data_IF_300249482475
#
_entry.id   IF_300249482475
#
_cell.length_a   1.000
_cell.length_b   1.000
_cell.length_c   1.000
_cell.angle_alpha   90.00
_cell.angle_beta   90.00
_cell.angle_gamma   90.00
#
_symmetry.space_group_name_H-M   'P 1'
#
loop_
_entity.id
_entity.type
_entity.pdbx_description
1 polymer ?
#
# COMPACT_ATOMS: atom_id res chain seq x y z
N UNK A 1 -5.77 -17.03 13.05
CA UNK A 1 -5.37 -16.40 11.69
C UNK A 1 -3.71 -15.19 12.14
N UNK A 2 -2.97 -15.79 11.26
CA UNK A 2 -1.50 -15.60 11.41
C UNK A 2 -1.67 -14.79 10.62
N UNK A 3 -1.95 -12.74 10.31
CA UNK A 3 -1.86 -12.45 9.70
C UNK A 3 -0.24 -11.51 9.45
N UNK A 4 0.12 -10.92 7.87
CA UNK A 4 1.18 -10.27 7.54
C UNK A 4 1.21 -8.79 7.93
N UNK A 5 1.56 -8.20 8.98
CA UNK A 5 1.52 -6.97 9.46
C UNK A 5 2.52 -6.07 9.07
N UNK A 6 2.47 -5.72 7.84
CA UNK A 6 2.97 -4.22 7.37
C UNK A 6 3.12 -2.61 7.18
N UNK A 7 3.94 -2.34 7.30
CA UNK A 7 4.23 -0.53 6.95
C UNK A 7 4.60 -0.04 5.85
N UNK A 8 3.98 0.82 5.28
CA UNK A 8 4.71 1.32 3.68
C UNK A 8 5.07 2.83 4.10
N UNK A 9 5.22 3.26 5.31
CA UNK A 9 6.79 4.48 5.90
C UNK A 9 5.16 5.07 6.23
N UNK A 10 6.16 6.58 6.80
CA UNK A 10 5.55 7.64 7.49
C UNK A 10 4.79 7.13 8.94
N UNK A 11 5.60 6.43 9.58
CA UNK A 11 5.48 5.46 10.47
C UNK A 11 5.34 6.65 11.98
N UNK A 12 6.57 6.62 12.13
CA UNK A 12 7.79 7.22 12.93
C UNK A 12 7.21 8.87 13.59
N UNK A 13 7.10 9.75 12.83
CA UNK A 13 6.67 10.93 13.24
C UNK A 13 5.80 11.79 12.03
N UNK A 14 5.39 13.09 12.59
CA UNK A 14 3.78 13.64 12.05
C UNK A 14 4.55 14.60 10.95
N UNK A 15 5.42 14.59 11.02
CA UNK A 15 6.00 15.48 9.78
C UNK A 15 7.87 15.26 9.01
N UNK A 16 7.68 15.95 7.70
CA UNK A 16 8.94 15.72 7.33
C UNK A 16 10.03 16.12 7.64
N UNK A 17 9.89 17.22 8.63
CA UNK A 17 10.91 18.22 9.50
C UNK A 17 11.04 18.23 10.59
N UNK A 18 11.67 18.02 11.66
CA UNK A 18 11.56 18.54 12.97
C UNK A 18 12.60 19.60 13.50
N UNK A 19 11.26 20.59 14.22
CA UNK A 19 12.16 21.71 15.09
C UNK A 19 13.16 21.29 16.41
N UNK A 20 13.86 21.81 16.54
CA UNK A 20 14.17 21.66 17.87
C UNK A 20 13.79 21.75 18.99
N UNK A 21 12.97 22.31 19.31
CA UNK A 21 11.89 22.30 20.13
C UNK A 21 11.06 21.36 20.59
N UNK A 22 10.65 20.23 19.39
CA UNK A 22 10.05 18.88 19.52
C UNK A 22 11.07 17.78 19.55
N UNK A 23 12.11 18.08 18.89
CA UNK A 23 13.09 16.87 18.29
C UNK A 23 13.18 15.69 19.52
N UNK A 24 13.26 15.93 20.93
CA UNK A 24 13.54 14.88 21.78
C UNK A 24 12.74 14.21 21.76
N UNK A 25 11.25 14.87 22.09
CA UNK A 25 9.94 14.51 22.77
C UNK A 25 9.14 13.41 21.40
N UNK A 26 9.89 13.99 19.34
CA UNK A 26 9.11 12.84 18.84
C UNK A 26 10.01 11.70 18.29
N UNK A 27 11.18 11.88 18.51
CA UNK A 27 12.43 10.61 18.78
C UNK A 27 11.66 9.46 20.09
N UNK A 28 11.50 10.28 21.06
CA UNK A 28 11.37 9.40 22.49
C UNK A 28 9.76 8.57 21.76
N UNK A 29 8.57 9.27 21.01
CA UNK A 29 7.57 8.84 20.81
C UNK A 29 7.63 8.08 19.59
N UNK A 30 8.60 8.34 18.91
CA UNK A 30 9.17 7.21 17.52
C UNK A 30 9.21 5.98 18.33
N UNK A 31 10.70 5.84 19.19
CA UNK A 31 10.63 4.71 19.74
C UNK A 31 9.88 3.78 20.54
N UNK A 32 8.67 4.82 21.38
CA UNK A 32 7.65 4.11 21.90
C UNK A 32 6.92 3.65 20.94
N UNK A 33 6.42 4.09 19.68
CA UNK A 33 5.68 3.65 18.18
C UNK A 33 6.15 2.37 18.37
N UNK A 34 7.68 1.89 17.93
CA UNK A 34 7.83 1.12 17.55
C UNK A 34 8.22 0.04 18.29
N UNK A 35 8.19 0.14 20.11
CA UNK A 35 7.52 -1.17 21.09
C UNK A 35 6.53 -1.34 20.69
N UNK A 36 5.48 -0.68 20.48
CA UNK A 36 4.02 -0.79 20.51
C UNK A 36 4.16 -1.76 19.27
N UNK A 37 4.40 -1.63 17.63
CA UNK A 37 4.93 -2.37 16.65
C UNK A 37 5.71 -3.85 16.84
N UNK A 38 6.47 -3.93 17.62
CA UNK A 38 7.51 -5.07 18.01
C UNK A 38 5.81 -6.00 18.96
N UNK A 39 4.78 -5.49 19.64
CA UNK A 39 3.96 -5.83 20.30
C UNK A 39 2.97 -6.46 19.49
N UNK A 40 2.51 -6.39 18.40
CA UNK A 40 1.58 -6.59 17.62
C UNK A 40 2.40 -7.48 16.55
N UNK A 41 3.84 -7.65 16.30
CA UNK A 41 4.41 -8.85 15.58
C UNK A 41 4.40 -7.89 14.45
N UNK A 42 5.14 -7.02 13.48
CA UNK A 42 5.18 -6.34 12.57
C UNK A 42 6.25 -7.28 11.65
N UNK A 43 5.55 -7.00 10.57
CA UNK A 43 6.86 -7.96 9.59
C UNK A 43 7.56 -7.14 9.21
N UNK A 44 7.51 -6.12 8.52
CA UNK A 44 8.55 -4.88 8.04
C UNK A 44 7.80 -3.75 8.02
N UNK A 45 8.81 -2.51 7.86
CA UNK A 45 8.46 -1.12 7.44
C UNK A 45 9.46 -0.19 6.54
N UNK A 46 8.50 -0.10 5.82
CA UNK A 46 9.39 0.85 4.81
C UNK A 46 9.96 2.00 5.20
N UNK A 47 11.14 2.64 4.77
CA UNK A 47 11.45 3.51 4.76
C UNK A 47 11.27 4.95 4.39
N UNK A 48 10.05 5.76 4.67
CA UNK A 48 9.15 6.63 4.48
C UNK A 48 10.24 8.20 4.30
N UNK A 49 9.55 9.12 4.04
CA UNK A 49 10.05 10.28 4.49
C UNK A 49 9.96 11.18 5.87
N UNK A 50 8.85 10.26 6.35
CA UNK A 50 8.82 11.12 8.08
C UNK A 50 9.59 9.77 8.78
N UNK A 51 10.32 8.68 8.52
CA UNK A 51 11.42 8.19 9.30
C UNK A 51 12.55 8.56 9.57
N UNK A 52 12.84 9.59 8.26
CA UNK A 52 14.39 10.38 7.88
C UNK A 52 13.79 11.67 8.60
N UNK A 53 12.73 12.02 9.23
CA UNK A 53 12.78 13.67 9.35
C UNK A 53 13.34 14.18 10.88
N UNK A 54 14.10 13.57 11.42
CA UNK A 54 15.13 13.47 12.41
C UNK A 54 16.53 13.30 12.09
N UNK A 55 16.43 12.74 10.47
CA UNK A 55 17.67 12.37 9.92
C UNK A 55 18.29 11.02 10.14
N UNK A 56 19.63 10.62 9.55
CA UNK A 56 19.71 8.90 9.63
C UNK A 56 20.37 8.60 10.93
N UNK A 57 20.75 8.89 11.72
CA UNK A 57 21.31 8.57 13.03
C UNK A 57 20.46 8.44 13.58
N UNK A 58 19.10 9.46 14.32
CA UNK A 58 18.14 9.04 15.08
C UNK A 58 17.43 8.25 14.41
N UNK A 59 17.38 7.32 13.27
CA UNK A 59 16.38 6.45 12.47
C UNK A 59 16.97 5.19 13.10
N UNK A 60 18.80 4.97 12.70
CA UNK A 60 19.07 4.18 12.83
C UNK A 60 18.94 2.89 14.38
N UNK A 61 19.27 4.41 15.15
CA UNK A 61 19.06 3.99 16.93
C UNK A 61 17.77 3.96 16.84
N UNK A 62 16.49 3.82 16.72
CA UNK A 62 15.50 3.69 16.67
C UNK A 62 15.42 2.33 16.07
N UNK A 63 16.01 1.96 14.64
CA UNK A 63 15.84 0.34 13.68
C UNK A 63 16.13 -0.29 14.77
N UNK A 64 17.61 -0.10 15.79
CA UNK A 64 18.22 -0.96 16.68
C UNK A 64 17.28 -1.44 17.72
N UNK A 65 16.16 -1.13 18.36
CA UNK A 65 15.60 -1.02 19.18
C UNK A 65 14.59 -2.21 18.85
N UNK A 66 14.48 -2.86 17.91
CA UNK A 66 13.70 -3.72 17.40
C UNK A 66 14.34 -4.88 16.37
N UNK A 67 13.83 -5.61 16.58
CA UNK A 67 13.81 -6.43 15.37
C UNK A 67 12.98 -6.95 14.08
N UNK A 68 12.12 -5.69 13.46
CA UNK A 68 11.33 -5.87 12.63
C UNK A 68 12.40 -4.83 11.73
N UNK A 69 12.62 -6.00 10.48
CA UNK A 69 13.28 -4.89 9.49
C UNK A 69 12.61 -3.57 8.61
N UNK A 70 13.61 -2.85 8.86
CA UNK A 70 13.29 -1.86 8.12
C UNK A 70 13.68 -1.94 6.76
N UNK A 71 13.08 -1.49 5.50
CA UNK A 71 13.38 -1.79 4.24
C UNK A 71 13.49 -0.96 3.42
N UNK A 72 14.67 -0.40 2.59
CA UNK A 72 14.55 0.56 1.52
C UNK A 72 15.38 0.22 0.85
N UNK A 73 15.18 -0.07 -0.89
CA UNK A 73 15.90 -0.69 -1.74
C UNK A 73 16.72 0.53 -2.69
N UNK A 74 16.17 1.86 -2.46
CA UNK A 74 16.55 3.16 -3.36
C UNK A 74 17.25 3.92 -2.82
N UNK A 75 17.37 3.70 -1.08
CA UNK A 75 18.33 4.83 0.03
C UNK A 75 19.68 4.14 0.16
N UNK A 76 20.82 4.73 -0.36
CA UNK A 76 22.10 4.64 -0.33
C UNK A 76 22.96 5.42 0.50
N UNK A 77 23.79 4.91 1.29
CA UNK A 77 24.89 5.67 1.44
C UNK A 77 25.70 6.73 0.70
N UNK A 78 25.66 8.29 1.10
CA UNK A 78 26.39 8.96 -0.02
C UNK A 78 28.08 8.93 0.61
N UNK A 79 28.33 8.38 1.03
CA UNK A 79 30.04 7.85 0.87
C UNK A 79 30.21 6.52 0.67
N UNK A 80 29.67 5.54 0.52
CA UNK A 80 29.75 4.12 0.28
C UNK A 80 29.07 3.72 -1.01
N UNK A 81 28.02 5.02 -1.50
CA UNK A 81 26.69 4.45 -2.22
C UNK A 81 26.28 2.74 -2.36
N UNK A 82 26.39 2.37 -1.17
CA UNK A 82 25.75 0.96 -0.46
C UNK A 82 24.53 0.98 0.05
N UNK A 83 23.08 0.13 -0.27
CA UNK A 83 22.05 0.18 0.20
C UNK A 83 22.64 0.37 1.65
N UNK A 84 21.44 1.50 2.27
CA UNK A 84 21.51 1.35 4.27
C UNK A 84 20.95 0.48 4.64
N UNK A 85 19.34 -0.13 4.04
CA UNK A 85 18.79 -0.78 4.27
C UNK A 85 18.70 -2.04 3.92
N UNK A 86 18.05 -3.16 4.48
CA UNK A 86 17.79 -4.31 3.27
C UNK A 86 16.69 -3.85 2.40
N UNK A 87 16.50 -3.98 1.06
CA UNK A 87 15.60 -3.81 0.19
C UNK A 87 14.48 -4.40 0.06
N UNK A 88 14.43 -5.81 0.77
CA UNK A 88 12.87 -6.36 0.80
C UNK A 88 13.65 -7.18 2.09
N UNK A 89 12.57 -8.17 1.84
CA UNK A 89 12.27 -9.02 3.49
C UNK A 89 11.04 -10.02 2.69
N UNK A 90 11.63 -11.32 3.17
CA UNK A 90 10.94 -12.66 2.93
C UNK A 90 10.54 -13.30 3.49
N UNK A 91 9.02 -13.48 3.36
CA UNK A 91 7.89 -13.76 4.80
C UNK A 91 6.94 -15.58 4.08
N UNK A 92 7.18 -16.50 4.95
CA UNK A 92 6.80 -17.35 4.46
C UNK A 92 5.41 -17.10 5.64
N UNK A 93 4.26 -17.51 5.36
CA UNK A 93 2.73 -17.31 6.01
C UNK A 93 2.14 -18.20 5.32
N UNK A 94 1.44 -19.13 5.87
CA UNK A 94 0.59 -20.65 5.64
C UNK A 94 0.89 -21.29 4.21
N UNK A 95 2.05 -20.80 4.31
CA UNK A 95 2.54 -22.17 3.18
C UNK A 95 2.96 -20.82 1.72
N UNK A 96 2.50 -19.71 1.74
CA UNK A 96 3.00 -18.81 0.77
C UNK A 96 4.10 -17.97 0.60
N UNK A 97 4.92 -17.66 0.05
CA UNK A 97 6.33 -17.02 0.34
C UNK A 97 5.99 -15.58 -0.58
N UNK A 98 6.46 -14.62 0.24
CA UNK A 98 5.73 -13.36 0.15
C UNK A 98 7.48 -12.49 -0.60
N UNK A 99 7.62 -11.81 -1.25
CA UNK A 99 8.74 -10.73 -1.16
C UNK A 99 8.25 -9.74 -1.16
N UNK A 100 8.83 -9.23 0.06
CA UNK A 100 8.16 -7.52 0.42
C UNK A 100 9.12 -6.22 -0.19
N UNK A 101 9.03 -5.53 -0.58
CA UNK A 101 10.04 -4.17 -1.29
C UNK A 101 9.94 -3.44 -0.73
N UNK A 102 10.73 -2.58 0.14
CA UNK A 102 10.74 -1.02 0.19
C UNK A 102 11.31 0.03 -1.06
N UNK A 103 10.05 0.98 -0.80
CA UNK A 103 10.39 2.36 -1.57
C UNK A 103 10.09 3.84 -1.55
N UNK A 104 10.90 4.23 -1.55
CA UNK A 104 10.37 5.70 -1.39
C UNK A 104 11.03 7.03 -2.98
N UNK A 105 9.59 7.71 -2.78
CA UNK A 105 10.13 8.56 -3.21
C UNK A 105 10.51 10.19 -2.87
N UNK A 106 9.47 10.23 -2.11
CA UNK A 106 9.30 11.66 -1.11
C UNK A 106 10.13 12.21 -0.19
N UNK A 107 11.83 11.41 -0.17
CA UNK A 107 12.59 11.79 0.73
C UNK A 107 13.23 12.84 0.40
N UNK A 108 13.77 13.94 0.97
CA UNK A 108 14.35 14.91 0.57
C UNK A 108 15.63 14.42 0.46
N UNK A 109 16.38 15.40 -0.63
CA UNK A 109 17.93 15.15 -1.04
C UNK A 109 18.60 15.84 -0.47
N UNK A 110 18.21 16.46 0.20
CA UNK A 110 19.08 17.71 1.64
C UNK A 110 19.55 17.38 2.88
N UNK A 111 19.07 15.75 2.53
CA UNK A 111 19.53 14.79 3.69
C UNK A 111 21.47 14.45 3.25
N UNK A 112 22.55 14.81 3.46
CA UNK A 112 23.61 15.37 2.96
C UNK A 112 24.06 13.39 3.09
N UNK A 113 23.96 12.98 4.65
CA UNK A 113 24.06 11.42 4.12
C UNK A 113 23.38 10.40 3.39
N UNK A 114 22.27 10.74 2.31
CA UNK A 114 21.71 9.96 1.66
C UNK A 114 21.99 9.88 0.16
N UNK A 115 21.60 9.14 -0.79
CA UNK A 115 21.54 9.45 -2.16
C UNK A 115 20.03 8.52 -2.19
N UNK A 116 19.45 8.98 -2.74
CA UNK A 116 17.83 8.78 -3.32
C UNK A 116 17.92 8.42 -4.86
N UNK A 117 18.31 7.50 -5.01
CA UNK A 117 17.91 6.52 -6.00
C UNK A 117 16.30 6.42 -7.10
N UNK A 118 16.41 6.35 -7.88
CA UNK A 118 15.02 5.88 -8.95
C UNK A 118 14.70 5.18 -8.09
N UNK A 119 13.17 5.42 -7.49
CA UNK A 119 12.65 4.22 -7.00
C UNK A 119 11.71 3.10 -7.93
N UNK A 120 11.30 3.92 -9.20
CA UNK A 120 11.20 2.74 -10.62
C UNK A 120 12.23 1.85 -10.91
N UNK A 121 13.30 2.15 -10.84
CA UNK A 121 14.45 1.04 -11.85
C UNK A 121 14.70 0.26 -10.35
N UNK A 122 14.98 0.83 -9.12
CA UNK A 122 15.33 -0.12 -7.94
C UNK A 122 14.25 -1.28 -8.03
N UNK A 123 12.77 -0.64 -7.69
CA UNK A 123 11.69 -1.28 -7.46
C UNK A 123 11.86 -2.79 -8.97
N UNK A 124 11.72 -2.61 -9.74
CA UNK A 124 11.74 -3.11 -11.34
C UNK A 124 13.16 -4.21 -11.13
N UNK A 125 14.03 -3.92 -10.65
CA UNK A 125 15.31 -4.69 -10.46
C UNK A 125 15.01 -5.52 -9.12
N UNK A 126 14.18 -5.36 -7.85
CA UNK A 126 13.95 -6.14 -6.92
C UNK A 126 12.83 -7.21 -7.21
N UNK A 127 12.12 -6.74 -8.32
CA UNK A 127 10.98 -7.40 -8.84
C UNK A 127 11.31 -8.97 -9.73
N UNK A 128 12.40 -8.32 -10.48
CA UNK A 128 13.01 -9.24 -11.23
C UNK A 128 13.82 -10.83 -10.73
N UNK A 129 14.46 -9.60 -9.67
CA UNK A 129 15.02 -10.52 -8.44
C UNK A 129 14.45 -11.69 -7.71
N UNK A 130 12.92 -11.35 -7.77
CA UNK A 130 12.18 -12.10 -7.02
C UNK A 130 11.43 -13.32 -7.65
N UNK A 131 11.64 -13.23 -9.22
CA UNK A 131 10.73 -13.91 -10.41
C UNK A 131 11.78 -15.66 -9.81
N UNK A 132 9.91 -16.44 -9.60
CA UNK A 132 10.70 -17.87 -9.10
C UNK A 132 11.26 -18.06 -8.04
N UNK A 133 11.50 -17.43 -7.11
CA UNK A 133 11.65 -17.11 -5.68
C UNK A 133 10.39 -17.09 -4.62
N UNK A 134 9.61 -16.14 -4.62
CA UNK A 134 8.48 -15.82 -3.99
C UNK A 134 6.85 -16.06 -4.90
N UNK A 135 6.21 -16.52 -4.11
CA UNK A 135 4.54 -17.15 -4.87
C UNK A 135 4.09 -15.62 -5.00
N UNK A 136 4.46 -14.44 -4.33
CA UNK A 136 3.68 -13.20 -4.35
C UNK A 136 4.51 -12.09 -4.13
N UNK A 137 4.00 -11.13 -4.82
CA UNK A 137 5.70 -9.96 -4.59
C UNK A 137 4.42 -8.57 -4.11
N UNK A 138 5.11 -8.06 -3.14
CA UNK A 138 4.38 -6.54 -2.41
C UNK A 138 5.62 -5.46 -2.44
N UNK A 139 4.93 -4.50 -2.91
CA UNK A 139 5.41 -3.33 -3.10
C UNK A 139 4.95 -2.32 -1.83
N UNK A 140 5.97 -1.60 -0.75
CA UNK A 140 5.79 -0.73 0.10
C UNK A 140 6.46 0.41 -0.67
N UNK A 141 5.48 1.66 -1.16
CA UNK A 141 5.79 2.72 -1.92
C UNK A 141 5.61 3.41 -1.08
N UNK A 142 6.38 4.36 -0.51
CA UNK A 142 5.96 6.19 0.11
C UNK A 142 6.47 7.36 -1.29
N UNK A 143 5.34 7.90 -1.33
CA UNK A 143 5.29 8.31 -2.92
C UNK A 143 4.34 9.71 -2.55
N UNK A 144 4.31 10.55 -3.60
CA UNK A 144 3.09 11.14 -3.80
C UNK A 144 1.81 10.61 -4.78
N UNK A 145 0.46 11.32 -3.88
CA UNK A 145 -0.56 10.44 -4.80
C UNK A 145 -0.83 10.45 -6.61
N UNK A 146 0.02 11.26 -6.80
CA UNK A 146 -0.15 11.93 -8.63
C UNK A 146 0.31 10.60 -9.15
N UNK A 147 1.09 9.78 -8.72
CA UNK A 147 1.89 8.75 -9.27
C UNK A 147 1.24 7.32 -8.97
N UNK A 148 0.38 7.12 -8.38
CA UNK A 148 -0.91 6.05 -7.74
C UNK A 148 -1.56 5.64 -8.99
N UNK A 149 -2.32 6.64 -9.94
CA UNK A 149 -2.24 6.15 -11.37
C UNK A 149 -1.53 5.52 -12.28
N UNK A 150 -0.16 5.70 -12.24
CA UNK A 150 0.60 5.15 -13.53
C UNK A 150 1.64 3.96 -12.09
N UNK A 151 1.46 3.81 -11.16
CA UNK A 151 2.20 2.33 -10.15
C UNK A 151 1.85 1.10 -11.24
N UNK A 152 0.87 0.96 -12.09
CA UNK A 152 0.09 -0.64 -12.32
C UNK A 152 1.18 -0.60 -13.69
N UNK A 153 1.54 0.51 -14.67
CA UNK A 153 2.28 0.32 -15.51
C UNK A 153 3.78 0.46 -15.49
N UNK A 154 4.46 1.35 -14.34
CA UNK A 154 5.46 0.93 -13.53
C UNK A 154 5.69 -0.17 -12.80
N UNK A 155 5.17 -0.83 -12.35
CA UNK A 155 5.43 -1.76 -11.87
C UNK A 155 4.62 -3.28 -12.32
N UNK A 156 4.16 -3.31 -13.45
CA UNK A 156 3.64 -4.39 -13.94
C UNK A 156 3.57 -6.16 -13.25
N UNK A 157 4.87 -6.65 -12.92
CA UNK A 157 4.99 -7.40 -12.61
C UNK A 157 4.73 -7.96 -10.77
N UNK A 158 4.83 -6.77 -10.08
CA UNK A 158 4.08 -6.60 -8.59
C UNK A 158 2.66 -7.40 -8.46
N UNK A 159 2.48 -7.88 -7.61
CA UNK A 159 1.31 -8.27 -7.45
C UNK A 159 0.02 -7.49 -6.05
N UNK A 160 0.89 -7.00 -5.59
CA UNK A 160 0.45 -5.94 -4.26
C UNK A 160 0.81 -4.33 -4.09
N UNK A 161 0.68 -3.52 -4.14
CA UNK A 161 0.95 -2.06 -3.75
C UNK A 161 0.73 -1.44 -3.13
N UNK A 162 1.14 -1.25 -1.89
CA UNK A 162 0.86 -0.54 -0.53
C UNK A 162 1.39 0.74 -0.29
N UNK A 163 0.85 2.07 -0.68
CA UNK A 163 1.37 3.47 -0.45
C UNK A 163 0.66 4.15 0.59
N UNK A 164 2.25 4.88 1.24
CA UNK A 164 1.88 5.80 2.01
C UNK A 164 2.64 7.35 1.43
N UNK A 165 2.44 8.42 2.27
CA UNK A 165 2.81 9.66 2.11
C UNK A 165 2.01 10.22 1.63
N UNK A 166 2.12 11.49 0.72
CA UNK A 166 0.45 12.03 -0.25
C UNK A 166 -0.56 11.09 -0.69
N UNK A 167 -1.26 10.65 0.80
CA UNK A 167 -1.71 9.02 -0.39
C UNK A 167 -3.81 9.45 0.21
N UNK A 168 -4.79 9.29 -0.18
CA UNK A 168 -5.86 9.03 -0.07
C UNK A 168 -6.08 7.46 -0.15
N UNK A 169 -7.55 7.13 1.32
CA UNK A 169 -8.01 6.13 1.33
C UNK A 169 -8.28 5.42 -0.07
N UNK A 170 -8.02 3.95 -0.19
CA UNK A 170 -8.70 3.29 -1.16
C UNK A 170 -9.92 3.00 -0.91
N UNK A 171 -10.88 2.87 -1.52
CA UNK A 171 -12.37 2.53 -1.23
C UNK A 171 -12.98 1.01 -2.63
N UNK A 172 -13.25 0.15 -1.81
CA UNK A 172 -13.70 -1.13 -2.62
C UNK A 172 -14.15 -1.07 -4.04
N UNK A 173 -14.78 0.05 -3.97
CA UNK A 173 -15.10 0.43 -5.95
C UNK A 173 -14.74 1.59 -6.60
N UNK A 174 -13.20 1.79 -5.68
CA UNK A 174 -12.41 2.25 -6.52
C UNK A 174 -12.23 1.22 -7.63
N UNK A 175 -11.57 1.62 -9.38
CA UNK A 175 -11.35 0.89 -10.21
C UNK A 175 -10.02 0.71 -10.19
N UNK A 176 -9.80 -0.46 -10.27
CA UNK A 176 -8.03 -1.28 -10.10
C UNK A 176 -8.34 -1.92 -11.60
N UNK A 177 -7.19 -1.72 -12.37
CA UNK A 177 -6.41 -2.20 -13.61
C UNK A 177 -6.72 -3.93 -13.52
N UNK A 178 -7.23 -4.33 -14.24
CA UNK A 178 -7.25 -5.61 -14.58
C UNK A 178 -5.60 -5.75 -15.07
N UNK A 179 -5.18 -6.88 -15.24
CA UNK A 179 -3.59 -7.55 -15.01
C UNK A 179 -2.96 -6.61 -14.70
N UNK A 180 -2.92 -6.01 -13.60
CA UNK A 180 -2.00 -5.29 -13.14
C UNK A 180 -2.00 -5.44 -11.46
N UNK A 181 -0.81 -4.78 -11.01
CA UNK A 181 -1.00 -4.82 -9.11
C UNK A 181 -2.28 -4.37 -8.56
N UNK A 182 -2.65 -4.84 -7.83
CA UNK A 182 -3.69 -4.01 -6.85
C UNK A 182 -2.92 -2.96 -6.00
N UNK A 183 -3.43 -1.62 -6.06
CA UNK A 183 -2.83 -1.09 -5.66
C UNK A 183 -3.42 0.04 -4.18
N UNK A 184 -3.29 -0.45 -3.21
CA UNK A 184 -4.17 -0.06 -1.50
C UNK A 184 -3.42 1.10 -0.95
N UNK A 185 -3.77 1.97 -0.43
CA UNK A 185 -3.59 2.87 0.79
C UNK A 185 -4.49 3.03 1.59
N UNK A 186 -4.19 3.06 3.13
CA UNK A 186 -4.72 3.26 4.18
C UNK A 186 -5.14 5.04 4.66
N UNK A 187 -4.38 5.78 3.90
CA UNK A 187 -5.13 7.05 4.40
C UNK A 187 -4.21 7.30 5.15
N UNK A 188 -4.30 8.43 5.71
CA UNK A 188 -3.25 9.43 6.78
C UNK A 188 -3.99 8.73 8.52
N UNK A 189 -2.52 9.13 9.03
CA UNK A 189 -2.26 9.51 10.54
C UNK A 189 -2.82 7.95 11.18
N UNK A 190 -2.48 6.65 10.76
CA UNK A 190 -3.09 5.63 10.85
C UNK A 190 -4.61 5.16 11.73
N UNK A 191 -5.28 6.39 10.54
CA UNK A 191 -6.96 5.90 11.48
C UNK A 191 -7.48 4.61 10.79
N UNK A 192 -6.98 4.21 9.82
CA UNK A 192 -7.54 2.96 8.90
C UNK A 192 -6.47 1.84 8.72
N UNK A 193 -6.57 0.65 8.72
CA UNK A 193 -5.90 -0.45 8.49
C UNK A 193 -6.37 -0.82 7.25
N UNK A 194 -5.95 -1.60 5.93
CA UNK A 194 -6.18 -2.06 4.62
C UNK A 194 -6.08 -3.70 5.21
N UNK A 195 -7.16 -4.45 4.81
CA UNK A 195 -6.90 -5.94 5.17
C UNK A 195 -6.99 -6.48 4.12
N UNK A 196 -6.07 -7.13 3.74
CA UNK A 196 -6.21 -8.00 2.29
C UNK A 196 -6.16 -9.42 2.78
N UNK A 197 -7.62 -10.29 2.17
CA UNK A 197 -7.57 -11.21 2.32
C UNK A 197 -7.56 -12.38 1.44
N UNK A 198 -5.86 -12.86 1.15
CA UNK A 198 -5.90 -13.56 0.14
C UNK A 198 -6.30 -15.13 -0.13
N UNK A 199 -6.91 -15.91 -0.82
CA UNK A 199 -7.28 -16.91 -0.95
C UNK A 199 -6.66 -17.78 -2.29
N UNK A 200 -6.09 -18.29 -2.27
CA UNK A 200 -5.56 -19.22 -3.44
C UNK A 200 -6.72 -20.64 -3.60
N UNK A 201 -7.14 -20.20 -4.99
CA UNK A 201 -8.26 -21.11 -5.54
C UNK A 201 -7.93 -21.90 -6.51
N UNK A 202 -6.89 -22.13 -7.43
CA UNK A 202 -6.15 -22.43 -8.11
C UNK A 202 -4.60 -22.33 -8.69
N UNK A 203 -4.00 -22.80 -8.99
CA UNK A 203 -2.38 -22.74 -9.48
C UNK A 203 -2.07 -21.85 -10.69
N UNK A 204 -2.02 -20.62 -11.22
CA UNK A 204 -1.79 -20.05 -12.06
C UNK A 204 -2.65 -19.22 -12.71
N UNK A 205 -3.83 -19.48 -12.12
CA UNK A 205 -4.95 -17.84 -12.19
C UNK A 205 -4.74 -16.72 -11.78
N UNK A 206 -4.92 -15.87 -13.16
CA UNK A 206 -5.05 -14.69 -12.43
C UNK A 206 -5.42 -13.91 -10.82
N UNK A 207 -4.77 -13.12 -10.27
CA UNK A 207 -6.00 -12.34 -9.32
C UNK A 207 -6.65 -11.41 -9.46
N UNK A 208 -7.61 -11.86 -8.78
CA UNK A 208 -9.02 -11.40 -8.70
C UNK A 208 -9.28 -10.48 -7.17
N UNK A 209 -9.73 -9.11 -7.90
CA UNK A 209 -10.30 -9.07 -6.50
C UNK A 209 -11.84 -9.06 -6.49
N UNK A 210 -12.21 -9.24 -5.21
CA UNK A 210 -13.10 -9.78 -5.25
C UNK A 210 -14.88 -9.12 -4.56
N UNK A 211 -13.47 -8.14 -3.29
CA UNK A 211 -13.98 -7.04 -2.81
C UNK A 211 -14.48 -6.14 -3.57
N UNK A 212 -14.50 -5.90 -4.64
CA UNK A 212 -14.43 -4.67 -5.79
C UNK A 212 -15.78 -5.32 -6.75
N UNK A 213 -15.99 -7.03 -6.96
CA UNK A 213 -16.87 -6.96 -8.19
C UNK A 213 -18.07 -7.36 -6.88
N UNK A 214 -18.06 -7.80 -5.70
CA UNK A 214 -18.95 -7.48 -4.85
C UNK A 214 -19.80 -6.02 -4.08
N UNK A 215 -18.54 -5.22 -4.07
CA UNK A 215 -19.12 -4.46 -4.09
C UNK A 215 -19.98 -3.74 -4.85
N UNK A 216 -19.62 -3.79 -6.49
CA UNK A 216 -20.36 -3.21 -7.30
C UNK A 216 -21.69 -3.86 -8.00
N UNK A 217 -21.41 -5.23 -7.30
CA UNK A 217 -22.86 -5.89 -7.51
C UNK A 217 -23.69 -5.37 -6.20
N UNK A 218 -23.54 -4.95 -5.21
CA UNK A 218 -24.43 -4.28 -3.91
C UNK A 218 -24.87 -3.25 -4.15
N UNK A 219 -24.19 -2.60 -5.32
CA UNK A 219 -24.30 -1.16 -5.85
C UNK A 219 -25.55 -1.28 -6.69
N UNK A 220 -25.22 -1.87 -7.75
CA UNK A 220 -26.09 -2.05 -8.68
C UNK A 220 -27.56 -2.46 -8.20
N UNK A 221 -27.50 -3.97 -6.79
CA UNK A 221 -28.61 -4.29 -6.60
C UNK A 221 -29.57 -3.23 -6.28
N UNK A 222 -28.70 -2.32 -4.78
CA UNK A 222 -29.35 -1.69 -4.24
C UNK A 222 -30.12 -0.33 -5.54
N UNK A 223 -29.07 0.00 -6.39
CA UNK A 223 -29.59 0.85 -7.76
C UNK A 223 -31.04 0.25 -7.82
N UNK A 224 -31.49 -1.20 -8.40
CA UNK A 224 -32.57 -1.52 -8.90
C UNK A 224 -33.77 -1.42 -7.95
N UNK A 225 -32.78 -1.65 -6.89
CA UNK A 225 -34.34 -2.02 -5.85
C UNK A 225 -34.56 -0.56 -5.66
N UNK A 226 -34.57 0.65 -5.76
CA UNK A 226 -34.82 1.70 -4.94
C UNK A 226 -35.46 2.30 -7.16
N UNK A 227 -35.46 1.37 -8.13
CA UNK A 227 -36.60 1.52 -9.00
C UNK A 227 -37.77 0.80 -8.49
N UNK A 228 -37.86 -0.74 -8.07
CA UNK A 228 -38.44 -1.40 -7.51
C UNK A 228 -39.33 -1.06 -6.87
N UNK A 229 -38.75 -0.25 -6.16
CA UNK A 229 -39.80 0.62 -4.50
C UNK A 229 -40.82 1.36 -4.86
N UNK A 230 -41.24 1.52 -6.58
CA UNK A 230 -42.10 2.57 -6.82
C UNK A 230 -43.39 2.01 -7.35
N UNK A 231 -43.35 0.73 -7.63
CA UNK A 231 -44.20 -0.51 -7.44
C UNK A 231 -43.75 -1.76 -7.70
N UNK A 232 -43.87 -2.61 -6.73
CA UNK A 232 -42.87 -3.94 -6.50
C UNK A 232 -43.62 -4.61 -7.28
N UNK A 233 -44.74 -4.91 -7.92
CA UNK A 233 -45.93 -5.80 -8.58
C UNK A 233 -45.93 -5.43 -9.91
N UNK A 234 -45.16 -4.68 -10.28
CA UNK A 234 -44.89 -3.81 -11.68
C UNK A 234 -43.48 -4.14 -12.02
N UNK A 235 -43.42 -5.25 -13.48
CA UNK A 235 -41.73 -5.27 -14.08
C UNK A 235 -41.46 -4.12 -14.26
N UNK A 236 -40.16 -3.75 -14.02
CA UNK A 236 -39.32 -2.41 -14.32
C UNK A 236 -39.56 -1.58 -15.84
N UNK A 237 -39.71 -2.59 -17.04
CA UNK A 237 -39.82 -2.21 -17.90
C UNK A 237 -41.09 -1.82 -18.60
N UNK A 238 -42.41 -1.98 -18.01
CA UNK A 238 -43.83 -1.70 -18.07
C UNK A 238 -43.41 -0.48 -17.19
N UNK A 239 -42.87 -0.59 -16.08
CA UNK A 239 -43.01 0.37 -14.87
C UNK A 239 -42.37 1.71 -15.40
N UNK A 240 -41.19 1.45 -15.86
CA UNK A 240 -40.45 2.95 -16.63
C UNK A 240 -40.83 3.23 -18.11
N UNK A 241 -41.66 2.00 -18.99
CA UNK A 241 -42.03 1.76 -20.07
C UNK A 241 -41.53 3.80 -21.38
N UNK A 242 -42.58 4.71 -20.36
CA UNK A 242 -42.44 5.95 -20.56
C UNK A 242 -41.20 6.98 -20.10
N UNK A 243 -40.06 6.05 -19.94
CA UNK A 243 -38.97 6.19 -19.36
C UNK A 243 -37.61 6.01 -19.68
N UNK A 244 -37.53 6.08 -21.35
CA UNK A 244 -36.29 5.38 -22.01
C UNK A 244 -34.60 5.77 -21.23
N UNK A 245 -34.73 6.76 -20.67
CA UNK A 245 -33.52 6.93 -19.80
C UNK A 245 -33.34 6.57 -18.85
N UNK A 246 -34.19 6.38 -18.28
CA UNK A 246 -34.19 5.07 -16.67
C UNK A 246 -34.23 3.43 -17.15
N UNK A 247 -35.07 3.66 -18.24
CA UNK A 247 -34.58 1.84 -18.40
C UNK A 247 -33.30 1.68 -19.18
N UNK A 248 -32.65 2.64 -20.27
CA UNK A 248 -31.34 2.55 -20.23
C UNK A 248 -30.28 2.33 -18.99
N UNK A 249 -31.03 3.41 -17.71
CA UNK A 249 -30.07 3.14 -16.71
C UNK A 249 -30.10 1.90 -16.17
N UNK A 250 -31.22 1.38 -15.90
CA UNK A 250 -31.38 0.04 -15.75
C UNK A 250 -30.43 -1.26 -16.15
N UNK A 251 -30.70 -1.30 -17.69
CA UNK A 251 -30.22 -2.15 -18.21
C UNK A 251 -28.69 -2.10 -18.16
N UNK A 252 -28.07 -0.92 -18.25
CA UNK A 252 -26.63 -0.57 -17.73
C UNK A 252 -26.18 -0.99 -16.30
N UNK A 253 -26.72 -1.70 -15.57
CA UNK A 253 -26.74 -1.74 -14.04
C UNK A 253 -26.42 -3.85 -14.00
#
# INVERSE_FOLDING_TARGET
>A
MNPIILDAGDLLFTTSTLVDSNRSSEIYRGSAMIKGFDKIGCDAINVGQFELAAGLDPLMKIASQTSIPFISANLLDSNTEELIFKPYTLIDRGGIKFGVIGLTDLVSDTIEQLIVDDYTIAGNIYLSAMEGRVDMTVLLINSDRSTYGDLHEIFPSADLIFTSGSTFMTRPMMDQKENGPFVFSSGREGRYLNQVDISIMDDGGQIINRSYHEAKINYFKKRIDRYRDRDPGVPLNELYSEQPSILSSISES
#
